data_IF_169961215802
#
_entry.id   IF_169961215802
#
_cell.length_a   1.000
_cell.length_b   1.000
_cell.length_c   1.000
_cell.angle_alpha   90.00
_cell.angle_beta   90.00
_cell.angle_gamma   90.00
#
_symmetry.space_group_name_H-M   'P 1'
#
loop_
_entity.id
_entity.type
_entity.pdbx_description
1 polymer ?
#
# COMPACT_ATOMS: atom_id res chain seq x y z
N UNK A 1 -75.96 29.87 -9.77
CA UNK A 1 -74.83 30.75 -9.56
C UNK A 1 -73.69 29.72 -9.47
N UNK A 2 -73.01 28.99 -10.06
CA UNK A 2 -72.17 28.01 -9.59
C UNK A 2 -70.50 28.34 -9.87
N UNK A 3 -69.98 28.17 -8.50
CA UNK A 3 -68.58 28.14 -8.63
C UNK A 3 -68.05 27.17 -8.60
N UNK A 4 -66.96 27.49 -9.92
CA UNK A 4 -65.76 26.15 -10.22
C UNK A 4 -64.84 26.77 -9.03
N UNK A 5 -64.10 25.77 -8.00
CA UNK A 5 -63.19 25.70 -7.13
C UNK A 5 -62.31 24.62 -8.30
N UNK A 6 -61.08 25.51 -8.84
CA UNK A 6 -60.04 25.00 -10.02
C UNK A 6 -59.17 24.51 -8.68
N UNK A 7 -58.50 23.37 -8.73
CA UNK A 7 -57.36 22.80 -7.53
C UNK A 7 -56.51 22.73 -8.56
N UNK A 8 -55.37 23.52 -8.62
CA UNK A 8 -54.26 23.78 -8.67
C UNK A 8 -53.35 22.49 -7.93
N UNK A 9 -52.81 21.17 -8.83
CA UNK A 9 -52.06 20.58 -7.79
C UNK A 9 -50.72 20.76 -8.76
N UNK A 10 -49.88 21.20 -7.37
CA UNK A 10 -48.25 21.42 -7.76
C UNK A 10 -48.38 19.97 -7.85
N UNK A 11 -47.20 19.61 -8.64
CA UNK A 11 -46.33 18.47 -8.96
C UNK A 11 -45.56 19.11 -8.52
N UNK A 12 -45.03 18.65 -7.09
CA UNK A 12 -43.39 18.79 -6.90
C UNK A 12 -42.76 17.16 -7.68
N UNK A 13 -42.12 17.70 -8.81
CA UNK A 13 -41.17 16.99 -9.12
C UNK A 13 -39.35 16.96 -7.98
N UNK A 14 -39.65 16.16 -7.02
CA UNK A 14 -38.55 16.21 -6.63
C UNK A 14 -37.69 15.51 -7.49
N UNK A 15 -36.52 16.21 -7.76
CA UNK A 15 -35.30 15.45 -9.10
C UNK A 15 -34.74 14.68 -7.56
N UNK A 16 -35.26 13.95 -7.37
CA UNK A 16 -33.55 12.50 -6.97
C UNK A 16 -32.92 12.13 -7.80
N UNK A 17 -31.64 13.68 -7.62
CA UNK A 17 -30.41 13.10 -8.13
C UNK A 17 -30.18 11.92 -7.38
N UNK A 18 -30.25 10.66 -8.35
CA UNK A 18 -29.85 9.47 -7.93
C UNK A 18 -28.42 9.99 -8.48
N UNK A 19 -27.68 9.65 -7.87
CA UNK A 19 -26.18 9.84 -8.33
C UNK A 19 -25.74 8.17 -7.97
N UNK A 20 -26.41 8.36 -9.71
CA UNK A 20 -25.81 7.25 -10.42
C UNK A 20 -24.53 6.91 -10.25
N UNK A 21 -23.46 6.14 -9.29
CA UNK A 21 -22.31 5.64 -9.47
C UNK A 21 -22.43 4.39 -10.24
N UNK A 22 -21.93 4.87 -11.59
CA UNK A 22 -22.24 4.21 -12.53
C UNK A 22 -21.00 2.97 -12.65
N UNK A 23 -21.98 1.44 -13.02
CA UNK A 23 -21.29 0.16 -12.56
C UNK A 23 -20.87 0.26 -14.16
N UNK A 24 -19.12 0.34 -14.16
CA UNK A 24 -18.32 -0.14 -15.38
C UNK A 24 -18.73 -1.63 -16.15
N UNK A 25 -20.04 -1.34 -17.05
CA UNK A 25 -20.46 -2.22 -17.87
C UNK A 25 -19.82 -3.15 -18.73
N UNK A 26 -18.56 -2.57 -19.09
CA UNK A 26 -17.92 -3.06 -20.10
C UNK A 26 -16.64 -4.05 -19.89
N UNK A 27 -16.78 -5.63 -20.24
CA UNK A 27 -15.27 -6.16 -19.66
C UNK A 27 -14.23 -5.79 -20.69
N UNK A 28 -14.45 -5.17 -21.86
CA UNK A 28 -13.30 -4.68 -22.32
C UNK A 28 -12.85 -3.23 -22.15
N UNK A 29 -10.96 -3.31 -22.11
CA UNK A 29 -10.74 -2.48 -21.94
C UNK A 29 -10.26 -1.15 -23.42
N UNK A 30 -10.28 0.03 -23.48
CA UNK A 30 -9.12 0.72 -24.49
C UNK A 30 -7.73 0.90 -24.05
N UNK A 31 -7.10 -0.16 -24.39
CA UNK A 31 -5.97 -0.28 -24.10
C UNK A 31 -5.15 1.07 -24.51
N UNK A 32 -5.59 1.96 -25.32
CA UNK A 32 -4.97 2.73 -25.96
C UNK A 32 -4.58 4.36 -24.42
N UNK A 33 -5.33 3.97 -23.75
CA UNK A 33 -5.44 5.00 -23.16
C UNK A 33 -4.12 4.99 -21.75
N UNK A 34 -4.42 3.58 -21.22
CA UNK A 34 -3.05 2.76 -20.32
C UNK A 34 -1.99 3.21 -21.30
N UNK A 35 -1.98 2.44 -22.41
CA UNK A 35 -0.20 2.99 -23.24
C UNK A 35 0.09 3.88 -23.16
N UNK A 36 -1.04 5.24 -23.03
CA UNK A 36 -0.31 6.34 -23.84
C UNK A 36 0.00 6.98 -22.22
N UNK A 37 -0.39 6.62 -21.00
CA UNK A 37 -0.08 6.74 -19.43
C UNK A 37 1.60 6.48 -20.00
N UNK A 38 1.57 4.93 -19.72
CA UNK A 38 2.43 4.14 -19.80
C UNK A 38 4.13 5.04 -20.49
N UNK A 39 3.53 5.37 -22.06
CA UNK A 39 4.16 5.94 -22.81
C UNK A 39 4.94 7.32 -22.40
N UNK A 40 3.98 8.20 -21.68
CA UNK A 40 4.30 9.37 -21.60
C UNK A 40 4.95 9.80 -20.19
N UNK A 41 4.95 8.84 -19.39
CA UNK A 41 5.81 8.58 -18.51
C UNK A 41 7.06 8.89 -18.62
N UNK A 42 7.77 7.71 -19.56
CA UNK A 42 9.05 7.79 -20.63
C UNK A 42 9.22 8.89 -21.42
N UNK A 43 8.27 9.50 -21.89
CA UNK A 43 8.52 10.55 -23.44
C UNK A 43 8.79 12.20 -21.99
N UNK A 44 8.14 12.05 -21.00
CA UNK A 44 8.33 12.86 -20.07
C UNK A 44 9.60 12.94 -19.54
N UNK A 45 10.40 12.21 -19.63
CA UNK A 45 11.27 11.66 -18.50
C UNK A 45 11.20 11.25 -16.96
N UNK A 46 9.60 11.04 -16.68
CA UNK A 46 9.27 10.78 -15.38
C UNK A 46 9.45 9.47 -15.26
N UNK A 47 9.41 8.28 -16.29
CA UNK A 47 10.31 6.62 -15.47
C UNK A 47 10.71 6.41 -16.84
N UNK A 48 11.41 5.41 -16.30
CA UNK A 48 12.08 4.26 -17.09
C UNK A 48 11.06 3.31 -17.68
N UNK A 49 11.38 2.04 -17.75
CA UNK A 49 10.50 1.04 -18.10
C UNK A 49 9.39 0.58 -17.22
N UNK A 50 8.44 0.53 -16.76
CA UNK A 50 7.44 0.53 -16.63
C UNK A 50 6.44 -0.73 -17.04
N UNK A 51 5.34 -1.25 -15.91
CA UNK A 51 4.09 -2.42 -16.12
C UNK A 51 2.98 -2.27 -15.49
N UNK A 52 2.28 -2.37 -16.27
CA UNK A 52 0.69 -2.24 -16.35
C UNK A 52 -0.11 -3.64 -15.86
N UNK A 53 -0.49 -4.11 -14.48
CA UNK A 53 -1.67 -5.36 -14.97
C UNK A 53 -2.90 -5.08 -14.38
N UNK A 54 -4.21 -5.26 -15.45
CA UNK A 54 -5.62 -4.91 -14.63
C UNK A 54 -5.95 -6.15 -14.73
N UNK A 55 -7.11 -6.41 -13.60
CA UNK A 55 -7.94 -7.81 -14.12
C UNK A 55 -9.14 -7.18 -13.76
N UNK A 56 -10.69 -7.32 -14.24
CA UNK A 56 -11.68 -7.09 -14.24
C UNK A 56 -12.71 -8.60 -14.79
N UNK A 57 -13.89 -8.61 -13.28
CA UNK A 57 -14.36 -10.03 -13.40
C UNK A 57 -13.60 -11.80 -13.63
N UNK A 58 -12.42 -11.21 -12.58
CA UNK A 58 -11.77 -12.52 -12.65
C UNK A 58 -10.88 -12.55 -13.68
N UNK A 59 -10.85 -12.31 -14.78
CA UNK A 59 -9.79 -12.10 -15.85
C UNK A 59 -8.89 -10.96 -16.16
N UNK A 60 -8.11 -11.45 -16.60
CA UNK A 60 -6.77 -10.52 -17.00
C UNK A 60 -7.24 -9.29 -18.23
N UNK A 61 -7.64 -8.31 -17.89
CA UNK A 61 -7.86 -7.28 -19.56
C UNK A 61 -7.29 -6.42 -19.89
N UNK A 62 -5.67 -6.51 -18.88
CA UNK A 62 -4.85 -5.57 -19.49
C UNK A 62 -3.59 -6.23 -19.28
N UNK A 63 -2.50 -6.40 -19.72
CA UNK A 63 -0.84 -6.30 -18.99
C UNK A 63 -0.45 -6.04 -20.33
N UNK A 64 0.52 -5.01 -20.00
CA UNK A 64 1.79 -4.43 -20.77
C UNK A 64 3.17 -4.35 -19.84
N UNK A 65 3.97 -4.43 -20.55
CA UNK A 65 4.96 -4.15 -20.35
C UNK A 65 5.43 -3.03 -21.61
N UNK A 66 5.96 -1.24 -20.65
CA UNK A 66 6.61 -0.60 -21.88
C UNK A 66 7.88 -0.21 -21.05
N UNK A 67 8.75 -0.67 -22.00
CA UNK A 67 9.87 -0.57 -21.87
C UNK A 67 10.77 0.92 -22.92
N UNK A 68 11.22 1.78 -22.05
CA UNK A 68 12.09 3.00 -22.39
C UNK A 68 12.77 2.35 -23.45
N UNK A 69 13.69 1.53 -23.82
CA UNK A 69 14.93 1.40 -24.19
C UNK A 69 16.27 2.93 -24.30
N UNK A 70 15.56 3.87 -23.64
CA UNK A 70 16.45 4.71 -23.70
C UNK A 70 18.07 4.26 -22.75
N UNK A 71 19.06 5.19 -22.98
CA UNK A 71 20.41 5.06 -22.39
C UNK A 71 20.32 4.50 -20.66
N UNK A 72 20.78 3.64 -19.71
CA UNK A 72 20.90 3.62 -18.74
C UNK A 72 19.70 2.90 -18.40
N UNK A 73 18.64 2.46 -18.77
CA UNK A 73 17.40 2.10 -18.17
C UNK A 73 17.61 0.44 -18.29
N UNK A 74 16.96 -0.07 -17.84
CA UNK A 74 17.26 -1.57 -17.34
C UNK A 74 15.67 -2.09 -18.11
N UNK A 75 16.02 -3.70 -19.19
CA UNK A 75 14.49 -4.04 -20.00
C UNK A 75 13.58 -4.64 -18.24
N UNK A 76 12.74 -4.45 -18.55
CA UNK A 76 11.67 -5.06 -17.78
C UNK A 76 11.02 -6.37 -18.41
N UNK A 77 10.40 -7.35 -17.26
CA UNK A 77 10.27 -8.76 -18.14
C UNK A 77 9.21 -9.36 -16.84
N UNK A 78 8.37 -10.22 -17.04
CA UNK A 78 7.20 -10.28 -16.29
C UNK A 78 8.20 -11.18 -14.72
N UNK A 79 9.73 -11.88 -14.97
CA UNK A 79 10.12 -12.06 -14.10
C UNK A 79 11.13 -10.75 -13.18
N UNK A 80 10.73 -9.84 -13.60
CA UNK A 80 11.70 -8.68 -12.90
C UNK A 80 11.07 -8.09 -11.44
N UNK A 81 12.17 -8.51 -10.63
CA UNK A 81 11.67 -8.43 -8.97
C UNK A 81 11.92 -6.14 -9.20
N UNK A 82 10.68 -5.67 -8.55
CA UNK A 82 10.54 -4.81 -7.53
C UNK A 82 10.42 -4.71 -6.33
N UNK A 83 11.57 -4.08 -5.97
CA UNK A 83 11.00 -3.49 -4.32
C UNK A 83 9.95 -2.28 -4.52
N UNK A 84 8.96 -3.12 -3.39
CA UNK A 84 7.37 -2.94 -3.39
C UNK A 84 6.86 -1.53 -2.15
N UNK A 85 7.88 -1.20 -1.55
CA UNK A 85 8.39 -0.23 -0.61
C UNK A 85 6.87 -0.48 -0.01
N UNK A 86 6.54 0.72 0.95
CA UNK A 86 5.30 0.99 1.34
C UNK A 86 4.23 0.20 0.96
N UNK A 87 3.97 -0.94 -0.13
CA UNK A 87 3.64 -1.63 -0.73
C UNK A 87 3.09 -2.90 0.43
N UNK A 88 4.50 -3.27 0.62
CA UNK A 88 4.34 -4.34 2.10
C UNK A 88 3.50 -3.86 3.34
N UNK A 89 3.61 -2.99 3.62
CA UNK A 89 2.16 -2.74 4.66
C UNK A 89 1.11 -3.49 4.81
N UNK A 90 0.38 -3.72 3.69
CA UNK A 90 -0.99 -4.10 3.34
C UNK A 90 -0.74 -5.74 3.54
N UNK A 91 0.15 -6.13 2.92
CA UNK A 91 0.84 -7.51 3.41
C UNK A 91 1.09 -8.02 4.92
N UNK A 92 1.86 -6.74 5.67
CA UNK A 92 2.05 -6.92 7.19
C UNK A 92 0.59 -7.10 7.53
N UNK A 93 0.03 -5.96 7.31
CA UNK A 93 -1.30 -6.06 7.84
C UNK A 93 -2.37 -7.55 7.80
N UNK A 94 -1.93 -8.09 6.19
CA UNK A 94 -3.32 -9.14 6.30
C UNK A 94 -2.17 -10.02 6.84
N UNK A 95 -1.20 -10.50 7.68
CA UNK A 95 -0.62 -11.11 8.80
C UNK A 95 -0.99 -10.99 10.10
N UNK A 96 -1.48 -10.03 10.53
CA UNK A 96 -1.86 -9.70 11.67
C UNK A 96 -3.14 -9.95 11.62
N UNK A 97 -4.09 -9.78 10.88
CA UNK A 97 -5.44 -10.22 10.71
C UNK A 97 -5.90 -11.75 10.59
N UNK A 98 -4.57 -12.65 9.83
CA UNK A 98 -4.14 -13.59 10.03
C UNK A 98 -4.82 -14.42 11.82
N UNK A 99 -3.04 -13.82 12.26
CA UNK A 99 -3.25 -14.09 13.65
C UNK A 99 -4.90 -13.35 14.63
N UNK A 100 -4.97 -12.57 14.33
CA UNK A 100 -6.56 -12.31 14.75
C UNK A 100 -7.53 -13.15 14.67
N UNK A 101 -8.00 -13.85 13.67
CA UNK A 101 -8.47 -14.85 13.13
C UNK A 101 -8.35 -16.49 13.83
N UNK A 102 -6.74 -16.55 14.12
CA UNK A 102 -6.30 -17.82 15.08
C UNK A 102 -6.34 -17.31 16.67
N UNK A 103 -7.16 -16.29 16.69
CA UNK A 103 -6.89 -15.85 18.31
C UNK A 103 -5.70 -15.90 18.86
N UNK A 104 -4.67 -15.73 18.09
CA UNK A 104 -3.19 -15.67 18.79
C UNK A 104 -2.63 -13.89 18.79
N UNK A 105 -3.78 -12.88 18.61
CA UNK A 105 -3.64 -11.53 19.25
C UNK A 105 -4.94 -10.85 19.50
N UNK A 106 -5.56 -9.59 19.72
CA UNK A 106 -6.06 -8.41 19.74
C UNK A 106 -6.29 -7.64 19.41
N UNK A 107 -6.77 -6.86 18.40
CA UNK A 107 -6.21 -5.41 17.99
C UNK A 107 -6.30 -4.44 19.77
N UNK A 108 -7.18 -4.74 20.40
CA UNK A 108 -6.40 -4.04 21.98
C UNK A 108 -5.93 -4.51 23.18
N UNK A 109 -5.12 -5.85 22.28
CA UNK A 109 -3.76 -6.07 22.94
C UNK A 109 -2.95 -4.97 23.06
N UNK A 110 -1.81 -4.81 24.71
CA UNK A 110 -0.86 -3.91 24.76
C UNK A 110 0.48 -4.30 24.05
N UNK A 111 0.89 -3.70 22.83
CA UNK A 111 1.98 -3.77 22.53
C UNK A 111 3.00 -4.53 23.26
N UNK A 112 3.44 -4.14 24.29
CA UNK A 112 4.00 -4.78 25.57
C UNK A 112 4.18 -6.11 26.14
N UNK A 113 2.93 -6.54 25.48
CA UNK A 113 2.16 -8.05 25.96
C UNK A 113 3.61 -8.37 24.61
N UNK A 114 3.71 -8.18 23.82
CA UNK A 114 4.75 -9.04 22.51
C UNK A 114 6.05 -8.76 22.79
N UNK A 115 6.27 -7.31 23.16
CA UNK A 115 7.39 -6.93 23.25
C UNK A 115 7.59 -6.11 24.34
N UNK A 116 7.86 -6.46 25.89
CA UNK A 116 7.86 -5.84 26.69
C UNK A 116 8.80 -4.61 27.03
N UNK A 117 9.54 -4.35 26.51
CA UNK A 117 10.43 -3.17 26.62
C UNK A 117 9.56 -2.14 25.73
N UNK A 118 8.19 -2.16 25.44
CA UNK A 118 7.15 -0.74 24.91
C UNK A 118 6.33 -0.74 25.99
N UNK A 119 6.16 -1.56 27.62
CA UNK A 119 5.68 -0.65 28.66
C UNK A 119 5.40 0.06 29.05
N UNK A 120 7.13 1.11 28.72
CA UNK A 120 6.89 2.34 29.53
C UNK A 120 7.71 3.30 28.57
N UNK A 121 6.84 3.61 27.50
CA UNK A 121 6.95 4.72 26.42
C UNK A 121 7.28 6.19 26.76
N UNK A 122 7.87 6.97 26.17
CA UNK A 122 8.01 8.34 26.08
C UNK A 122 7.12 8.89 25.14
N UNK A 123 6.74 10.34 25.71
CA UNK A 123 5.94 10.96 24.22
C UNK A 123 6.45 11.95 24.46
N UNK A 124 6.55 13.11 23.61
CA UNK A 124 6.57 14.57 23.43
C UNK A 124 5.39 15.39 24.04
N UNK A 125 6.01 16.10 24.91
CA UNK A 125 4.13 16.97 25.74
C UNK A 125 4.77 18.38 25.47
N UNK A 126 4.09 19.47 25.78
CA UNK A 126 4.34 20.93 25.93
C UNK A 126 5.33 21.54 27.25
N UNK A 127 5.49 20.10 27.94
CA UNK A 127 6.57 20.31 29.13
C UNK A 127 7.61 19.51 28.69
N UNK A 128 8.08 19.35 27.63
CA UNK A 128 8.86 18.26 27.22
C UNK A 128 8.90 16.96 26.93
N UNK A 129 10.16 15.70 27.14
CA UNK A 129 9.54 14.61 27.12
C UNK A 129 9.15 13.65 28.81
N UNK A 130 8.01 13.00 28.70
CA UNK A 130 7.49 12.75 29.98
C UNK A 130 7.21 11.06 29.47
N UNK A 131 6.39 10.56 30.61
CA UNK A 131 6.33 9.48 29.81
C UNK A 131 4.60 9.28 29.45
N UNK A 132 4.21 8.26 28.82
CA UNK A 132 3.30 7.98 28.26
C UNK A 132 1.97 7.65 28.87
N UNK A 133 1.06 8.29 28.60
CA UNK A 133 -0.33 8.14 29.62
C UNK A 133 -0.83 7.45 28.96
N UNK A 134 -0.99 7.37 28.30
CA UNK A 134 -1.99 5.98 26.92
C UNK A 134 -1.23 4.99 26.41
N UNK A 135 -1.73 3.40 27.01
CA UNK A 135 -1.05 2.07 26.52
C UNK A 135 -1.21 2.29 25.03
N UNK A 136 0.64 1.84 24.55
CA UNK A 136 0.40 1.47 23.21
C UNK A 136 -0.44 0.25 22.87
N UNK A 137 -1.20 0.20 21.95
CA UNK A 137 -2.10 -1.07 21.32
C UNK A 137 -1.20 -1.31 20.18
N UNK A 138 -2.05 -3.21 19.92
CA UNK A 138 -1.97 -3.33 18.65
C UNK A 138 -2.64 -2.44 17.17
N UNK A 139 -3.39 -1.84 17.35
CA UNK A 139 -4.57 -0.99 16.87
C UNK A 139 -3.85 -0.12 16.29
N UNK A 140 -3.39 0.89 17.25
CA UNK A 140 -2.36 2.22 17.41
C UNK A 140 -1.34 2.00 16.11
N UNK A 141 -0.70 0.91 16.19
CA UNK A 141 0.44 0.70 14.72
C UNK A 141 -0.75 0.50 13.59
N UNK A 142 -1.49 -0.23 13.67
CA UNK A 142 -2.53 -0.73 12.35
C UNK A 142 -3.29 0.34 11.54
N UNK A 143 -3.49 1.55 12.57
CA UNK A 143 -3.92 2.52 12.32
C UNK A 143 -3.32 4.05 12.12
N UNK A 144 -1.85 3.35 12.14
CA UNK A 144 -0.84 4.32 12.07
C UNK A 144 -0.97 6.16 13.53
N UNK A 145 -1.76 5.34 14.70
CA UNK A 145 -2.41 6.42 15.43
C UNK A 145 -1.57 6.29 16.41
N UNK A 146 -0.09 5.58 16.72
CA UNK A 146 0.78 5.03 17.69
C UNK A 146 1.85 6.06 17.95
N UNK A 147 2.05 7.13 17.61
CA UNK A 147 2.91 8.40 17.76
C UNK A 147 4.12 7.76 17.42
N UNK A 148 4.32 6.53 16.51
CA UNK A 148 6.03 6.70 16.29
C UNK A 148 5.95 6.87 14.53
N UNK A 149 6.79 7.71 14.14
CA UNK A 149 7.04 8.58 12.89
C UNK A 149 7.96 8.00 12.12
N UNK A 150 8.08 8.39 10.74
CA UNK A 150 9.77 8.06 10.18
C UNK A 150 10.37 9.70 10.82
N UNK A 151 11.68 9.09 11.72
CA UNK A 151 12.72 10.23 12.26
C UNK A 151 13.77 9.85 10.97
N UNK A 152 13.86 11.18 9.91
CA UNK A 152 15.33 11.50 9.42
C UNK A 152 16.03 10.52 9.12
N UNK A 153 17.27 11.42 10.42
CA UNK A 153 18.49 10.64 11.45
C UNK A 153 18.31 9.42 11.49
N UNK A 154 17.08 9.14 12.28
CA UNK A 154 17.17 7.81 12.45
C UNK A 154 17.24 6.76 11.90
N UNK A 155 16.09 7.04 10.55
CA UNK A 155 15.75 5.70 9.73
C UNK A 155 17.49 5.36 9.15
N UNK A 156 18.49 5.95 8.93
CA UNK A 156 19.78 5.21 8.62
C UNK A 156 19.94 4.35 9.60
N UNK A 157 20.40 4.80 10.61
CA UNK A 157 20.46 4.00 11.70
C UNK A 157 19.51 2.59 11.95
N UNK A 158 18.70 3.15 11.92
CA UNK A 158 17.69 2.15 11.91
C UNK A 158 16.90 0.76 11.25
N UNK A 159 17.35 0.79 10.11
CA UNK A 159 17.81 0.32 8.58
C UNK A 159 19.13 -0.58 8.77
N UNK A 160 20.15 -0.01 9.38
CA UNK A 160 21.68 -0.89 9.88
C UNK A 160 21.56 -2.09 10.85
N UNK A 161 20.06 -2.22 11.58
CA UNK A 161 20.09 -3.08 12.41
C UNK A 161 20.43 -4.50 12.15
N UNK A 162 20.83 -5.63 12.93
CA UNK A 162 20.91 -6.71 12.49
C UNK A 162 19.64 -7.45 12.51
N UNK A 163 18.97 -7.40 13.31
CA UNK A 163 17.51 -7.97 13.69
C UNK A 163 16.63 -6.95 13.85
N UNK A 164 15.20 -7.56 13.95
CA UNK A 164 14.25 -7.01 14.52
C UNK A 164 14.17 -6.22 15.98
N UNK A 165 14.61 -7.34 16.86
CA UNK A 165 14.91 -7.05 18.32
C UNK A 165 15.76 -5.87 18.28
N UNK A 166 16.88 -5.86 17.43
CA UNK A 166 17.90 -4.79 17.49
C UNK A 166 17.08 -3.48 17.00
N UNK A 167 16.57 -3.15 16.38
CA UNK A 167 15.53 -2.13 15.46
C UNK A 167 14.35 -1.73 16.73
N UNK A 168 13.94 -2.88 17.21
CA UNK A 168 13.05 -2.63 18.44
C UNK A 168 13.14 -1.79 19.59
N UNK A 169 14.96 -1.99 19.87
CA UNK A 169 15.72 -1.23 21.05
C UNK A 169 15.75 0.03 20.77
N UNK A 170 16.06 0.69 19.00
CA UNK A 170 16.40 1.50 18.58
C UNK A 170 15.02 2.51 18.56
N UNK A 171 14.03 1.87 17.90
CA UNK A 171 12.52 2.29 18.05
C UNK A 171 12.27 3.10 19.20
N UNK A 172 12.33 2.33 20.14
CA UNK A 172 11.93 2.52 21.71
C UNK A 172 12.25 3.91 22.50
N UNK A 173 13.49 3.78 21.68
CA UNK A 173 14.34 5.11 22.74
C UNK A 173 13.86 6.88 21.94
N UNK A 174 13.30 6.72 20.59
CA UNK A 174 12.86 8.15 19.92
C UNK A 174 11.50 7.82 21.11
N UNK A 175 11.14 9.12 21.23
CA UNK A 175 10.08 9.68 21.85
C UNK A 175 8.33 9.84 21.38
N UNK A 176 7.61 9.25 21.49
CA UNK A 176 6.36 9.34 20.69
C UNK A 176 6.09 10.66 20.67
N UNK A 177 6.02 10.87 19.42
CA UNK A 177 5.12 12.82 18.92
C UNK A 177 4.33 12.64 19.28
N UNK A 178 3.26 12.22 20.24
CA UNK A 178 2.07 12.26 20.66
C UNK A 178 1.91 10.87 21.25
N UNK A 179 0.20 11.01 22.46
CA UNK A 179 -0.31 10.22 23.35
C UNK A 179 -0.69 8.82 22.37
N UNK A 180 -0.46 7.43 22.21
CA UNK A 180 -1.27 6.90 20.99
C UNK A 180 -2.51 6.46 21.40
N UNK A 181 -3.31 6.77 20.29
CA UNK A 181 -4.40 6.90 19.48
C UNK A 181 -5.15 7.95 19.45
N UNK A 182 -4.41 9.35 19.72
CA UNK A 182 -4.59 10.52 19.89
C UNK A 182 -4.38 10.80 18.26
N UNK A 183 -3.47 11.10 17.38
CA UNK A 183 -3.28 11.68 16.18
C UNK A 183 -3.19 10.61 14.98
N UNK A 184 -3.61 10.74 14.06
CA UNK A 184 -2.93 9.75 12.80
C UNK A 184 -1.71 10.65 12.39
N UNK A 185 -0.57 9.50 11.94
CA UNK A 185 0.76 10.28 11.86
C UNK A 185 1.69 9.24 11.06
N UNK A 186 1.65 9.42 9.80
CA UNK A 186 1.90 8.36 9.11
C UNK A 186 3.55 7.18 9.19
N UNK A 187 4.05 6.45 9.53
CA UNK A 187 5.39 6.32 9.83
C UNK A 187 5.76 4.73 10.52
N UNK A 188 6.86 3.98 11.31
CA UNK A 188 7.30 2.93 10.87
C UNK A 188 6.72 1.60 12.00
N UNK A 189 5.14 1.74 12.20
CA UNK A 189 4.04 0.82 12.66
C UNK A 189 3.88 -0.60 12.01
N UNK A 190 4.43 -1.02 10.73
CA UNK A 190 4.55 -1.78 10.60
C UNK A 190 5.99 -3.06 10.61
N UNK A 191 6.88 -2.09 10.87
CA UNK A 191 7.73 -2.90 11.37
C UNK A 191 8.00 -3.01 12.94
N UNK A 192 7.23 -2.22 13.76
CA UNK A 192 6.65 -3.04 14.59
C UNK A 192 6.01 -4.19 15.01
N UNK A 193 4.87 -3.98 14.28
CA UNK A 193 3.97 -5.39 13.66
C UNK A 193 4.53 -6.40 13.09
N UNK A 194 5.84 -6.46 12.61
CA UNK A 194 6.89 -7.43 12.32
C UNK A 194 7.81 -8.08 13.61
N UNK A 195 7.47 -7.66 14.32
CA UNK A 195 7.51 -8.39 15.83
C UNK A 195 7.34 -8.90 17.09
N UNK A 196 5.82 -7.94 16.59
CA UNK A 196 4.69 -8.58 17.03
C UNK A 196 4.44 -9.52 16.77
N UNK A 197 3.96 -10.26 15.03
CA UNK A 197 4.00 -10.84 14.68
C UNK A 197 4.88 -12.09 14.92
N UNK A 198 5.87 -11.92 14.80
CA UNK A 198 7.01 -13.12 15.75
C UNK A 198 6.68 -13.90 17.00
N UNK A 199 6.56 -12.65 17.74
CA UNK A 199 6.07 -13.11 19.14
C UNK A 199 5.26 -13.67 19.55
N UNK A 200 3.64 -13.58 18.47
CA UNK A 200 2.42 -13.79 18.15
C UNK A 200 2.31 -15.15 18.46
N UNK A 201 3.44 -15.37 16.84
CA UNK A 201 3.21 -16.46 16.32
C UNK A 201 3.96 -18.00 16.30
N UNK A 202 5.66 -17.27 17.19
CA UNK A 202 6.46 -18.27 17.53
C UNK A 202 7.22 -18.44 16.44
N UNK A 203 7.25 -17.78 15.05
CA UNK A 203 7.80 -18.02 13.67
C UNK A 203 8.68 -16.77 13.19
N UNK A 204 9.96 -16.27 12.47
CA UNK A 204 10.16 -15.36 12.00
C UNK A 204 9.32 -14.80 11.26
N UNK A 205 9.39 -13.45 11.20
CA UNK A 205 8.50 -12.67 10.60
C UNK A 205 8.26 -13.19 8.70
N UNK A 206 9.59 -13.09 8.33
CA UNK A 206 9.20 -14.29 6.62
C UNK A 206 8.84 -15.30 6.76
N UNK A 207 8.97 -16.44 7.54
CA UNK A 207 8.26 -17.16 7.86
C UNK A 207 7.23 -17.54 8.44
N UNK A 208 6.49 -16.83 8.71
CA UNK A 208 4.76 -16.79 9.06
C UNK A 208 4.22 -16.05 7.88
N UNK A 209 5.13 -14.93 7.23
CA UNK A 209 4.44 -14.65 5.70
C UNK A 209 4.54 -15.52 4.86
N UNK A 210 5.59 -16.21 4.16
CA UNK A 210 5.96 -17.56 3.53
C UNK A 210 4.73 -18.55 3.90
N UNK A 211 4.63 -18.74 4.85
CA UNK A 211 3.81 -19.78 5.50
C UNK A 211 1.99 -19.83 4.87
N UNK A 212 2.02 -18.59 5.74
CA UNK A 212 0.47 -17.73 5.89
C UNK A 212 -0.03 -17.50 4.75
N UNK A 213 0.70 -16.33 3.85
CA UNK A 213 0.64 -15.64 3.04
C UNK A 213 1.09 -15.97 1.89
N UNK A 214 2.39 -16.06 1.66
CA UNK A 214 3.09 -16.10 0.21
C UNK A 214 2.74 -17.52 -0.63
N UNK A 215 3.21 -18.87 0.10
CA UNK A 215 2.62 -19.80 -0.24
C UNK A 215 1.11 -19.83 -0.83
N UNK A 216 0.24 -19.84 -0.11
CA UNK A 216 -1.21 -19.95 0.00
C UNK A 216 -1.25 -19.46 -1.56
N UNK A 217 -0.92 -17.92 -1.58
CA UNK A 217 -0.99 -17.36 -2.96
C UNK A 217 -0.45 -17.28 -3.73
N UNK A 218 0.42 -18.65 -3.92
CA UNK A 218 1.42 -18.60 -5.03
C UNK A 218 2.35 -17.20 -5.05
N UNK A 219 2.77 -16.91 -4.30
CA UNK A 219 3.94 -15.45 -4.56
C UNK A 219 4.91 -15.92 -4.14
N UNK A 220 5.91 -16.92 -5.10
CA UNK A 220 6.91 -17.29 -5.25
C UNK A 220 8.23 -16.38 -5.22
N UNK A 221 7.87 -15.22 -5.62
CA UNK A 221 9.21 -14.40 -5.89
C UNK A 221 8.98 -13.50 -5.20
N UNK A 222 8.17 -13.06 -3.75
CA UNK A 222 8.21 -11.93 -2.89
C UNK A 222 8.78 -12.41 -1.81
N UNK A 223 9.66 -11.50 -0.84
CA UNK A 223 10.56 -12.25 -0.03
C UNK A 223 11.60 -10.83 0.12
N UNK A 224 12.01 -10.92 1.41
CA UNK A 224 13.20 -10.08 2.27
C UNK A 224 14.67 -9.44 0.99
N UNK A 225 14.86 -10.96 0.94
CA UNK A 225 16.47 -10.95 0.44
C UNK A 225 16.46 -11.58 -0.77
N UNK A 226 17.46 -11.58 -1.39
CA UNK A 226 17.73 -12.11 -3.02
C UNK A 226 18.90 -12.51 -3.36
N UNK A 227 18.86 -13.94 -3.77
CA UNK A 227 20.57 -14.64 -3.94
C UNK A 227 21.17 -13.49 -4.97
N UNK A 228 22.51 -13.54 -5.75
CA UNK A 228 23.08 -13.22 -6.53
C UNK A 228 22.58 -13.71 -7.88
N UNK A 229 22.22 -14.38 -8.05
CA UNK A 229 21.40 -14.90 -9.40
C UNK A 229 19.90 -14.10 -9.64
N UNK A 230 19.34 -13.64 -8.42
CA UNK A 230 18.00 -12.73 -8.34
C UNK A 230 18.87 -11.84 -8.23
N UNK A 231 19.62 -11.10 -7.92
CA UNK A 231 20.26 -9.62 -8.58
C UNK A 231 19.80 -9.70 -9.66
N UNK A 232 19.84 -9.88 -10.79
CA UNK A 232 20.05 -9.88 -12.11
C UNK A 232 18.83 -9.22 -11.85
N UNK A 233 17.71 -9.90 -11.50
CA UNK A 233 16.32 -9.55 -12.40
C UNK A 233 15.84 -8.56 -11.10
N UNK A 234 16.75 -7.87 -10.24
CA UNK A 234 15.75 -6.84 -9.54
C UNK A 234 16.04 -5.46 -10.31
N UNK A 235 14.80 -4.46 -10.51
CA UNK A 235 14.95 -3.45 -11.24
C UNK A 235 15.91 -2.23 -10.34
N UNK A 236 16.79 -1.43 -10.68
CA UNK A 236 17.21 -0.63 -9.85
C UNK A 236 16.30 0.61 -9.60
N UNK A 237 17.09 1.52 -9.13
CA UNK A 237 16.37 3.13 -9.39
C UNK A 237 16.92 3.49 -9.99
N UNK A 238 16.25 4.44 -10.87
CA UNK A 238 16.60 5.37 -11.90
C UNK A 238 16.38 6.78 -11.95
N UNK A 239 16.67 7.92 -11.93
CA UNK A 239 16.64 9.50 -12.44
C UNK A 239 17.28 9.60 -13.66
N UNK A 240 15.91 10.24 -13.76
CA UNK A 240 16.18 11.18 -15.36
C UNK A 240 17.78 11.71 -15.49
N UNK A 241 18.53 11.57 -16.51
CA UNK A 241 19.62 12.44 -16.87
C UNK A 241 19.04 13.76 -17.68
N UNK A 242 19.80 14.95 -16.73
CA UNK A 242 19.66 16.26 -17.10
C UNK A 242 20.14 16.90 -18.58
N UNK A 243 21.56 15.77 -18.69
CA UNK A 243 22.32 16.02 -19.95
C UNK A 243 22.38 15.43 -21.20
N UNK A 244 21.61 13.92 -21.15
CA UNK A 244 21.16 12.74 -21.89
C UNK A 244 20.00 12.38 -22.21
N UNK A 245 19.27 12.19 -23.46
CA UNK A 245 18.46 11.32 -23.28
C UNK A 245 18.49 10.30 -22.73
N UNK A 246 17.76 9.68 -21.37
CA UNK A 246 18.09 8.72 -20.70
C UNK A 246 17.79 8.92 -19.28
N UNK A 247 18.91 8.21 -18.45
CA UNK A 247 18.50 7.70 -17.08
C UNK A 247 20.13 7.05 -16.51
N UNK A 248 20.09 7.77 -15.50
CA UNK A 248 21.15 7.31 -14.37
C UNK A 248 20.35 6.57 -13.73
N UNK A 249 21.46 5.19 -13.32
CA UNK A 249 20.56 4.74 -12.45
C UNK A 249 21.80 5.20 -11.04
N UNK A 250 20.60 4.93 -9.72
CA UNK A 250 21.53 5.73 -8.29
C UNK A 250 21.46 4.28 -7.38
N UNK A 251 21.77 3.18 -7.98
CA UNK A 251 21.69 2.19 -7.00
C UNK A 251 20.23 1.48 -6.80
N UNK A 252 20.38 0.93 -5.60
CA UNK A 252 18.86 -0.24 -5.63
C UNK A 252 18.05 0.62 -4.99
N UNK A 253 18.40 1.05 -3.84
CA UNK A 253 17.34 2.32 -3.02
C UNK A 253 17.31 3.67 -3.19
N UNK A 254 18.21 4.44 -3.51
CA UNK A 254 18.11 5.53 -3.76
C UNK A 254 18.64 6.13 -2.53
N UNK A 255 18.54 5.70 -1.49
CA UNK A 255 19.07 6.11 -0.23
C UNK A 255 20.12 5.83 0.02
N UNK A 256 21.34 5.73 -0.30
CA UNK A 256 22.50 5.38 0.24
C UNK A 256 22.57 4.04 0.16
N UNK A 257 22.44 3.25 -0.74
CA UNK A 257 22.30 2.37 -0.74
C UNK A 257 22.12 1.27 0.62
N UNK A 258 20.77 1.86 1.44
CA UNK A 258 20.70 1.19 2.60
C UNK A 258 19.72 -0.30 2.75
N UNK A 259 19.15 -0.11 1.65
CA UNK A 259 18.58 -1.52 1.67
C UNK A 259 18.92 -2.19 0.37
N UNK A 260 20.00 -3.28 1.02
CA UNK A 260 20.53 -3.98 -0.55
C UNK A 260 19.63 -5.46 -1.14
N UNK A 261 19.16 -5.73 -0.51
CA UNK A 261 18.15 -6.80 -0.62
C UNK A 261 18.84 -7.87 -0.45
N UNK A 262 20.01 -8.28 -0.14
CA UNK A 262 21.24 -9.09 0.07
C UNK A 262 21.16 -9.86 1.01
N UNK A 263 21.35 -11.07 0.66
CA UNK A 263 21.37 -12.02 1.74
C UNK A 263 21.98 -12.18 2.94
N UNK A 264 23.14 -11.04 3.10
CA UNK A 264 23.72 -10.82 4.34
C UNK A 264 22.50 -9.15 4.85
N UNK A 265 21.86 -8.98 4.42
CA UNK A 265 20.85 -7.81 4.77
C UNK A 265 19.84 -8.28 5.93
N UNK A 266 19.51 -8.39 6.68
CA UNK A 266 18.98 -9.35 7.52
C UNK A 266 17.71 -9.22 8.39
N UNK A 267 17.21 -8.01 8.39
CA UNK A 267 16.09 -7.17 8.53
C UNK A 267 14.83 -6.99 7.91
N UNK A 268 13.99 -7.99 8.27
CA UNK A 268 12.70 -7.85 7.42
C UNK A 268 11.69 -6.61 7.74
N UNK A 269 12.01 -5.60 7.14
CA UNK A 269 11.21 -4.12 7.39
C UNK A 269 9.71 -4.58 6.91
N UNK A 270 8.81 -4.74 8.19
CA UNK A 270 7.15 -5.06 7.32
C UNK A 270 6.68 -3.34 6.72
N UNK A 271 7.37 -2.66 6.91
CA UNK A 271 6.44 -0.78 6.46
C UNK A 271 7.16 -0.78 4.88
N UNK A 272 8.71 -1.87 4.77
CA UNK A 272 8.93 -1.26 3.18
C UNK A 272 10.02 -2.32 2.43
N UNK A 273 9.80 -3.80 3.13
CA UNK A 273 11.44 -4.14 2.90
C UNK A 273 10.74 -5.50 2.00
N UNK A 274 9.83 -5.64 1.06
CA UNK A 274 9.43 -6.32 0.51
C UNK A 274 10.29 -6.14 -1.14
N UNK A 275 10.50 -6.84 -1.87
CA UNK A 275 10.37 -7.23 -3.36
C UNK A 275 9.49 -8.07 -3.35
N UNK A 276 8.52 -7.79 -5.11
CA UNK A 276 7.88 -8.94 -5.89
C UNK A 276 8.02 -8.66 -7.37
N UNK A 277 7.10 -9.42 -7.87
CA UNK A 277 7.15 -9.00 -9.29
C UNK A 277 5.38 -9.00 -9.54
N UNK A 278 4.71 -8.12 -10.69
CA UNK A 278 3.92 -7.99 -11.25
C UNK A 278 2.90 -9.38 -10.98
N UNK A 279 2.93 -10.32 -11.22
CA UNK A 279 1.64 -11.37 -10.82
C UNK A 279 1.80 -11.78 -9.46
N UNK A 280 3.24 -11.89 -9.22
CA UNK A 280 2.72 -11.97 -7.74
C UNK A 280 1.98 -11.11 -6.59
N UNK A 281 1.86 -9.69 -6.62
CA UNK A 281 1.63 -9.08 -6.03
C UNK A 281 -0.11 -9.39 -6.94
N UNK A 282 -0.37 -9.34 -8.08
CA UNK A 282 -1.47 -9.53 -8.94
C UNK A 282 -2.47 -10.65 -8.03
N UNK A 283 -1.62 -11.89 -7.87
CA UNK A 283 -2.34 -12.64 -6.89
C UNK A 283 -2.91 -12.03 -5.40
N UNK A 284 -1.94 -11.53 -4.97
CA UNK A 284 -2.21 -10.76 -3.63
C UNK A 284 -4.03 -9.66 -3.23
N UNK A 285 -3.80 -8.80 -5.24
CA UNK A 285 -5.16 -8.10 -5.29
C UNK A 285 -6.45 -8.86 -5.49
N UNK A 286 -6.03 -10.45 -6.45
CA UNK A 286 -6.83 -10.73 -6.39
C UNK A 286 -7.58 -11.39 -5.24
N UNK A 287 -6.67 -11.81 -4.40
CA UNK A 287 -7.35 -12.24 -2.78
C UNK A 287 -8.09 -11.40 -2.14
N UNK A 288 -7.41 -10.08 -1.95
CA UNK A 288 -8.64 -8.87 -1.71
C UNK A 288 -9.81 -8.72 -2.14
N UNK A 289 -9.47 -8.52 -3.91
CA UNK A 289 -10.72 -8.61 -4.40
C UNK A 289 -11.75 -9.60 -4.01
N UNK A 290 -11.38 -10.79 -3.72
CA UNK A 290 -12.26 -11.80 -3.33
C UNK A 290 -12.67 -12.17 -2.19
N UNK A 291 -12.31 -10.81 -1.26
CA UNK A 291 -13.40 -11.15 -0.05
C UNK A 291 -12.19 -11.48 1.04
N UNK A 292 -10.89 -12.13 0.82
CA UNK A 292 -9.72 -12.98 1.68
C UNK A 292 -9.95 -14.32 0.81
N UNK A 293 -10.51 -15.05 -0.41
CA UNK A 293 -10.22 -15.83 -1.29
C UNK A 293 -8.77 -16.01 -2.17
N UNK A 294 -8.13 -17.19 -2.74
CA UNK A 294 -7.41 -16.97 -3.64
C UNK A 294 -7.42 -18.57 -4.10
N UNK A 295 -8.16 -18.46 -5.38
CA UNK A 295 -8.60 -20.25 -6.06
C UNK A 295 -9.92 -20.55 -4.81
N UNK A 296 -9.17 -21.75 -4.14
CA UNK A 296 -9.67 -22.57 -3.58
C UNK A 296 -9.78 -22.41 -2.42
N UNK A 297 -8.66 -21.43 -2.19
CA UNK A 297 -8.44 -21.33 -0.48
C UNK A 297 -8.96 -20.36 -0.02
N UNK A 298 -9.37 -20.41 1.40
CA UNK A 298 -9.64 -19.19 2.10
C UNK A 298 -8.10 -18.39 2.77
N UNK A 299 -7.50 -17.28 2.70
CA UNK A 299 -6.42 -16.88 3.14
C UNK A 299 -6.91 -16.47 4.73
N UNK A 300 -8.29 -15.28 4.43
CA UNK A 300 -8.84 -14.80 5.49
C UNK A 300 -10.47 -14.50 5.07
N UNK A 301 -11.49 -14.34 6.57
CA UNK A 301 -12.31 -14.15 6.21
C UNK A 301 -13.20 -12.71 5.12
N UNK A 302 -14.55 -12.14 5.22
CA UNK A 302 -14.84 -11.80 4.07
C UNK A 302 -15.26 -10.55 5.22
N UNK A 303 -14.93 -10.77 6.86
CA UNK A 303 -15.09 -9.90 7.58
C UNK A 303 -14.29 -9.10 8.06
N UNK A 304 -12.59 -9.73 8.06
CA UNK A 304 -11.51 -9.23 8.45
C UNK A 304 -11.24 -8.13 6.79
N UNK A 305 -11.54 -8.60 5.80
CA UNK A 305 -11.42 -7.88 4.29
C UNK A 305 -12.32 -6.57 5.04
N UNK A 306 -13.76 -6.54 5.26
CA UNK A 306 -14.31 -5.21 5.58
C UNK A 306 -13.83 -4.50 6.73
N UNK A 307 -13.12 -5.43 7.67
CA UNK A 307 -12.24 -4.64 8.96
C UNK A 307 -11.11 -3.76 8.34
N UNK A 308 -10.79 -4.31 7.13
CA UNK A 308 -9.19 -3.94 6.70
C UNK A 308 -9.60 -2.25 6.09
N UNK A 309 -10.51 -2.38 5.50
CA UNK A 309 -11.07 -1.00 4.90
C UNK A 309 -12.02 -0.25 5.47
N UNK A 310 -12.45 -0.37 6.94
CA UNK A 310 -13.25 0.17 7.53
C UNK A 310 -12.18 1.50 7.95
N UNK A 311 -13.31 2.75 8.00
CA UNK A 311 -12.50 4.16 8.51
C UNK A 311 -11.97 3.95 9.96
N UNK A 312 -10.86 4.39 9.88
CA UNK A 312 -10.19 4.16 11.04
C UNK A 312 -9.59 5.70 11.96
N UNK A 313 -9.04 6.77 10.52
CA UNK A 313 -8.78 7.89 10.66
C UNK A 313 -8.93 8.64 9.44
N UNK A 314 -9.42 10.22 9.60
CA UNK A 314 -9.29 11.05 8.65
C UNK A 314 -7.88 11.51 8.29
N UNK A 315 -8.30 11.99 6.68
CA UNK A 315 -6.85 13.20 6.42
C UNK A 315 -6.22 11.88 5.02
N UNK A 316 -4.99 12.94 4.93
CA UNK A 316 -4.30 12.21 3.23
C UNK A 316 -3.57 11.02 4.09
N UNK A 317 -3.83 10.00 2.90
CA UNK A 317 -2.84 9.02 3.39
C UNK A 317 -1.54 8.86 2.98
N UNK A 318 -0.56 8.59 4.06
CA UNK A 318 0.84 8.75 3.90
C UNK A 318 1.19 10.45 3.66
N UNK A 319 0.45 11.28 4.06
CA UNK A 319 0.62 12.46 3.86
C UNK A 319 0.51 12.72 2.37
N UNK A 320 -0.31 12.16 1.17
CA UNK A 320 -0.61 12.42 0.24
C UNK A 320 -1.39 13.55 -0.24
N UNK A 321 -1.24 14.54 -0.20
CA UNK A 321 -2.61 15.91 -0.56
C UNK A 321 -3.28 15.15 -2.25
N UNK A 322 -2.42 15.15 -3.09
CA UNK A 322 -2.98 15.14 -4.26
C UNK A 322 -3.42 13.82 -4.82
N UNK A 323 -4.06 13.21 -3.78
CA UNK A 323 -5.13 11.77 -3.74
C UNK A 323 -6.46 11.93 -2.54
N UNK A 324 -6.71 13.66 -2.98
CA UNK A 324 -8.14 13.78 -1.80
C UNK A 324 -9.37 12.58 -2.14
N UNK A 325 -10.30 12.86 -0.72
CA UNK A 325 -11.59 12.58 -0.93
C UNK A 325 -11.34 10.96 -0.06
N UNK A 326 -10.11 10.61 0.41
CA UNK A 326 -9.94 9.25 1.35
C UNK A 326 -9.99 8.92 2.54
N UNK A 327 -9.91 8.17 3.60
CA UNK A 327 -9.91 8.30 4.66
C UNK A 327 -8.96 7.03 4.81
N UNK A 328 -8.39 6.62 5.85
CA UNK A 328 -7.33 5.40 6.59
C UNK A 328 -7.98 4.46 6.81
N UNK A 329 -7.73 3.13 6.80
CA UNK A 329 -8.33 1.93 6.43
C UNK A 329 -6.79 1.29 7.76
N UNK A 330 -7.12 -0.15 7.86
CA UNK A 330 -5.84 -0.66 8.59
C UNK A 330 -4.68 -1.00 7.27
N UNK A 331 -3.64 0.33 7.30
CA UNK A 331 -2.75 -0.21 6.11
C UNK A 331 -3.18 0.14 5.09
N UNK A 332 -4.63 0.44 4.33
CA UNK A 332 -4.76 1.19 3.34
C UNK A 332 -5.52 2.45 3.20
N UNK A 333 -5.55 2.77 2.15
CA UNK A 333 -6.33 4.08 1.67
C UNK A 333 -7.58 3.97 1.37
N UNK A 334 -8.77 4.73 1.61
CA UNK A 334 -10.09 4.50 0.82
C UNK A 334 -10.44 5.26 0.39
N UNK A 335 -11.09 5.32 -0.35
CA UNK A 335 -11.68 6.31 -1.42
C UNK A 335 -13.45 6.47 -0.88
N UNK A 336 -13.58 7.61 -0.19
CA UNK A 336 -14.69 7.71 0.55
C UNK A 336 -15.80 8.20 -0.72
N UNK A 337 -15.29 9.87 -1.03
CA UNK A 337 -15.72 11.25 -2.01
C UNK A 337 -15.03 10.89 -3.21
N UNK A 338 -15.93 10.18 -4.10
CA UNK A 338 -15.44 10.33 -5.28
C UNK A 338 -15.55 11.55 -6.41
N UNK A 339 -16.81 12.06 -5.61
CA UNK A 339 -16.61 13.87 -6.28
C UNK A 339 -15.21 14.80 -6.43
N UNK A 340 -14.27 14.42 -5.53
CA UNK A 340 -13.11 15.17 -6.04
C UNK A 340 -12.21 14.39 -6.20
N UNK A 341 -12.79 13.11 -7.66
CA UNK A 341 -11.77 12.79 -8.76
C UNK A 341 -12.26 13.34 -9.83
N UNK A 342 -11.59 13.56 -10.72
CA UNK A 342 -12.06 13.83 -12.16
C UNK A 342 -12.34 12.83 -12.91
N UNK A 343 -12.32 11.45 -12.73
CA UNK A 343 -12.48 10.21 -13.43
C UNK A 343 -13.57 9.29 -12.24
N UNK A 344 -14.27 8.17 -12.99
CA UNK A 344 -15.30 8.06 -11.92
C UNK A 344 -14.69 6.61 -11.66
N UNK A 345 -14.11 6.51 -10.49
CA UNK A 345 -13.90 5.71 -9.49
C UNK A 345 -15.62 5.90 -8.57
N UNK A 346 -15.97 4.42 -8.33
CA UNK A 346 -16.47 4.27 -7.13
C UNK A 346 -16.13 4.67 -5.54
N UNK A 347 -17.17 5.22 -4.37
CA UNK A 347 -16.57 4.93 -3.38
C UNK A 347 -16.45 3.36 -3.00
N UNK A 348 -15.88 3.32 -1.66
CA UNK A 348 -14.76 2.03 -1.36
C UNK A 348 -13.98 1.19 -2.06
N UNK A 349 -13.56 1.66 -3.54
CA UNK A 349 -12.17 1.85 -4.05
C UNK A 349 -11.05 1.75 -2.72
N UNK A 350 -9.85 1.09 -2.99
CA UNK A 350 -9.05 0.78 -1.72
C UNK A 350 -7.51 0.50 -2.20
N UNK A 351 -6.27 1.45 -1.97
CA UNK A 351 -5.28 0.63 -2.44
C UNK A 351 -3.82 1.14 -1.66
N UNK A 352 -2.42 1.16 -1.88
CA UNK A 352 -1.65 1.71 -1.22
C UNK A 352 -0.64 1.85 -2.38
N UNK A 353 0.26 2.85 -2.58
CA UNK A 353 1.32 3.28 -3.43
C UNK A 353 2.53 2.63 -2.10
N UNK A 354 3.52 2.88 -3.25
CA UNK A 354 5.02 2.57 -2.76
C UNK A 354 5.99 3.56 -2.87
N UNK A 355 7.39 3.67 -2.15
CA UNK A 355 8.41 5.29 -2.53
C UNK A 355 8.75 4.68 -3.87
N UNK A 356 8.82 5.64 -4.87
CA UNK A 356 9.54 5.28 -6.37
C UNK A 356 8.26 4.56 -7.37
N UNK A 357 6.85 5.15 -7.14
CA UNK A 357 6.19 4.87 -8.10
C UNK A 357 5.56 3.94 -8.24
N UNK A 358 5.53 3.17 -7.22
CA UNK A 358 4.71 1.39 -7.45
C UNK A 358 3.37 1.76 -7.10
N UNK A 359 2.24 1.10 -7.20
CA UNK A 359 0.67 1.52 -7.31
C UNK A 359 -0.25 0.03 -7.13
N UNK A 360 -1.39 -0.16 -6.00
CA UNK A 360 -1.99 -1.03 -6.60
C UNK A 360 -3.28 -0.56 -5.96
N UNK A 361 -4.42 -1.08 -6.61
CA UNK A 361 -5.72 -0.86 -5.98
C UNK A 361 -6.88 -1.67 -6.53
N UNK A 362 -7.92 -1.77 -5.59
CA UNK A 362 -8.97 -2.83 -5.38
C UNK A 362 -10.43 -2.04 -5.45
N UNK A 363 -10.81 -2.27 -6.49
CA UNK A 363 -12.28 -1.91 -7.00
C UNK A 363 -13.27 -3.22 -6.78
N UNK A 364 -14.14 -3.16 -5.44
CA UNK A 364 -14.98 -4.39 -5.00
C UNK A 364 -16.58 -3.89 -5.84
N UNK A 365 -16.46 -3.14 -6.13
CA UNK A 365 -17.93 -2.59 -6.83
C UNK A 365 -17.84 -3.16 -8.50
N UNK A 366 -16.58 -2.96 -9.02
CA UNK A 366 -16.86 -3.03 -10.40
C UNK A 366 -15.96 -4.47 -10.40
N UNK A 367 -15.63 -5.00 -9.69
CA UNK A 367 -14.84 -6.30 -9.75
C UNK A 367 -13.70 -6.03 -10.42
N UNK A 368 -12.90 -4.92 -10.28
CA UNK A 368 -11.54 -4.70 -10.57
C UNK A 368 -10.31 -4.49 -9.58
N UNK A 369 -9.26 -4.73 -10.38
CA UNK A 369 -7.75 -4.17 -9.71
C UNK A 369 -7.01 -4.23 -10.38
N UNK A 370 -5.78 -3.25 -10.24
CA UNK A 370 -4.72 -2.85 -10.67
C UNK A 370 -3.72 -2.79 -10.22
N UNK A 371 -2.53 -2.98 -10.68
CA UNK A 371 -0.92 -3.00 -10.27
C UNK A 371 -0.32 -2.21 -11.36
N UNK A 372 0.59 -1.08 -10.74
CA UNK A 372 1.59 -0.60 -12.07
C UNK A 372 2.95 -0.79 -10.98
N UNK A 373 3.85 -1.21 -11.62
CA UNK A 373 5.19 -1.24 -10.86
C UNK A 373 6.15 -0.23 -11.78
N UNK A 374 7.15 0.55 -10.94
CA UNK A 374 8.18 1.44 -12.12
C UNK A 374 8.92 1.51 -10.59
N UNK A 375 10.39 2.43 -11.08
CA UNK A 375 11.54 2.46 -10.07
C UNK A 375 11.99 4.12 -11.03
N UNK A 376 11.22 4.51 -10.22
CA UNK A 376 12.03 6.23 -10.77
C UNK A 376 11.47 7.41 -9.74
N UNK A 377 12.56 8.36 -9.27
CA UNK A 377 12.00 8.71 -8.38
C UNK A 377 11.56 10.28 -9.05
N UNK A 378 10.44 10.51 -8.61
CA UNK A 378 9.91 11.51 -9.60
C UNK A 378 8.92 12.80 -8.60
N UNK A 379 8.42 13.92 -9.19
CA UNK A 379 7.44 14.32 -8.46
C UNK A 379 5.98 13.97 -9.13
N UNK A 380 5.90 13.21 -10.09
CA UNK A 380 4.79 13.28 -10.60
C UNK A 380 3.58 12.55 -9.78
N UNK A 381 2.38 12.63 -9.86
CA UNK A 381 1.62 11.94 -9.49
C UNK A 381 0.67 10.12 -10.23
N UNK A 382 2.02 9.73 -9.75
CA UNK A 382 1.58 8.37 -10.68
C UNK A 382 0.29 7.61 -9.82
N UNK A 383 -0.03 7.58 -8.46
CA UNK A 383 -1.42 6.90 -8.21
C UNK A 383 -2.49 7.66 -9.14
N UNK A 384 -2.63 8.61 -8.83
CA UNK A 384 -3.70 9.46 -9.24
C UNK A 384 -3.92 9.16 -10.70
N UNK A 385 -2.60 9.67 -11.35
CA UNK A 385 -2.74 9.33 -13.18
C UNK A 385 -2.84 8.04 -13.59
N UNK A 386 -2.02 6.57 -12.79
CA UNK A 386 -2.66 5.48 -12.92
C UNK A 386 -3.98 5.48 -12.87
N UNK A 387 -4.68 5.22 -11.34
CA UNK A 387 -6.27 5.09 -11.54
C UNK A 387 -6.97 5.64 -12.53
N UNK A 388 -6.91 7.00 -12.80
CA UNK A 388 -7.15 7.57 -13.58
C UNK A 388 -7.31 6.89 -15.47
N UNK A 389 -6.10 6.64 -15.63
CA UNK A 389 -6.16 6.02 -16.85
C UNK A 389 -6.65 4.80 -17.18
N UNK A 390 -6.43 3.98 -16.03
CA UNK A 390 -7.54 2.72 -16.17
C UNK A 390 -8.81 2.66 -15.97
N UNK A 391 -9.49 3.92 -15.38
CA UNK A 391 -10.99 4.52 -15.66
C UNK A 391 -11.77 4.98 -16.86
N UNK A 392 -10.85 5.55 -17.22
CA UNK A 392 -10.90 6.56 -18.69
C UNK A 392 -10.58 5.89 -19.86
N UNK A 393 -10.03 4.10 -19.68
CA UNK A 393 -10.16 2.98 -20.60
C UNK A 393 -11.15 1.76 -20.64
N UNK A 394 -12.90 2.57 -19.96
CA UNK A 394 -14.06 2.18 -19.98
C UNK A 394 -15.01 2.94 -20.22
#
# INVERSE_FOLDING_TARGET
MKKYFLKTIVFYLTSISLLNSQIINSDKIEETVIKKFQKKLIDDGEAGGNVVLVHKNGKKIYHHIQNSYKKGDKLITDQTLFPIWSMSKPITTIAVLILREKNLLKFDDPVSKYIPSYANLKCKSVNGIVDCKNELKVIHLLTHTSGFIYYDDFMLDAIRSENLDQLMEKIRNEPLEFEPGEQYRYGLNQDILGKVIEAASGMTFYSFLKKNVFDPLEMKNTKFFINENEKKLLQPLFVKNETIEGFNQTGITGINDLITYDMEYKIELGSLGLISTISDYSNFCSMLLNSGKFKNKTILSSQSISELIKKYADGPHAGDIDFPGVYNGLGVYVLNDPSQMDFKAPSGLYGHGGYQSTEFFIDPKNKIYGVFLNRTLTKYNHRYNFIKSVYDSF
#
